data_IF_613649639438
#
_entry.id   IF_613649639438
#
_cell.length_a   1.000
_cell.length_b   1.000
_cell.length_c   1.000
_cell.angle_alpha   90.00
_cell.angle_beta   90.00
_cell.angle_gamma   90.00
#
_symmetry.space_group_name_H-M   'P 1'
#
loop_
_entity.id
_entity.type
_entity.pdbx_description
1 polymer ?
#
# COMPACT_ATOMS: atom_id res chain seq x y z
N UNK A 1 4.45 -4.85 -19.95
CA UNK A 1 4.11 -3.36 -20.73
C UNK A 1 2.95 -3.01 -19.89
N UNK A 2 2.14 -4.54 -19.22
CA UNK A 2 0.80 -3.84 -18.26
C UNK A 2 0.65 -3.18 -17.01
N UNK A 3 2.04 -3.49 -16.36
CA UNK A 3 2.50 -3.19 -15.06
C UNK A 3 2.35 -1.33 -15.07
N UNK A 4 2.38 -0.95 -16.06
CA UNK A 4 2.74 0.64 -16.01
C UNK A 4 1.43 1.30 -15.85
N UNK A 5 0.20 0.67 -16.72
CA UNK A 5 -0.88 1.25 -16.57
C UNK A 5 -1.72 1.84 -15.11
N UNK A 6 -1.42 1.20 -14.22
CA UNK A 6 -2.12 1.32 -13.04
C UNK A 6 -1.16 2.44 -12.13
N UNK A 7 0.02 2.41 -12.23
CA UNK A 7 0.81 3.93 -11.56
C UNK A 7 0.90 4.89 -12.72
N UNK A 8 0.55 4.72 -14.16
CA UNK A 8 -0.39 6.44 -14.89
C UNK A 8 -1.58 6.51 -14.21
N UNK A 9 -2.02 5.62 -14.20
CA UNK A 9 -4.02 6.07 -13.55
C UNK A 9 -3.69 6.70 -12.33
N UNK A 10 -2.98 6.08 -11.19
CA UNK A 10 -2.72 6.73 -10.21
C UNK A 10 -2.49 8.21 -10.25
N UNK A 11 -1.45 8.27 -10.64
CA UNK A 11 -0.41 9.50 -11.14
C UNK A 11 -1.28 10.47 -11.75
N UNK A 12 -2.26 10.44 -12.47
CA UNK A 12 -2.63 11.23 -13.37
C UNK A 12 -4.53 11.76 -12.50
N UNK A 13 -4.39 10.74 -11.30
CA UNK A 13 -6.21 11.27 -10.34
C UNK A 13 -4.97 11.62 -9.10
N UNK A 14 -3.47 11.82 -9.48
CA UNK A 14 -3.27 12.78 -7.69
C UNK A 14 -3.89 14.23 -7.57
N UNK A 15 -3.65 14.45 -6.25
CA UNK A 15 -4.03 15.87 -6.31
C UNK A 15 -3.25 16.96 -6.55
N UNK A 16 -3.40 18.07 -7.72
CA UNK A 16 -2.42 18.47 -8.70
C UNK A 16 -1.31 19.32 -7.85
N UNK A 17 -1.29 19.01 -6.30
CA UNK A 17 0.07 19.23 -5.37
C UNK A 17 0.66 18.73 -4.50
N UNK A 18 1.55 18.35 -4.36
CA UNK A 18 1.96 17.62 -3.13
C UNK A 18 1.63 18.04 -1.98
N UNK A 19 1.41 16.60 -1.55
CA UNK A 19 -0.03 16.45 -0.41
C UNK A 19 0.72 15.28 0.60
N UNK A 20 -0.39 14.69 1.57
CA UNK A 20 0.10 13.44 2.42
C UNK A 20 -1.34 12.37 1.84
N UNK A 21 -0.56 11.89 1.25
CA UNK A 21 -1.15 10.04 0.78
C UNK A 21 -1.10 9.08 1.24
N UNK A 22 -2.21 7.68 1.34
CA UNK A 22 -2.14 6.89 2.07
C UNK A 22 -2.13 5.94 0.98
N UNK A 23 -1.27 4.73 1.39
CA UNK A 23 -0.90 3.81 0.58
C UNK A 23 -1.25 2.24 1.45
N UNK A 24 -1.98 1.81 1.15
CA UNK A 24 -2.30 0.16 1.81
C UNK A 24 -1.87 -0.96 1.00
N UNK A 25 -0.86 -1.92 1.28
CA UNK A 25 -0.29 -2.78 0.77
C UNK A 25 1.40 -2.52 -0.42
N UNK A 26 1.61 -1.47 0.20
CA UNK A 26 2.70 -0.13 -0.16
C UNK A 26 3.97 -1.30 -0.58
N UNK A 27 4.12 -2.38 0.15
CA UNK A 27 5.36 -2.79 -0.34
C UNK A 27 5.36 -3.62 -1.41
N UNK A 28 7.21 -3.32 -2.24
CA UNK A 28 7.04 -3.34 -3.66
C UNK A 28 6.28 -2.17 -4.47
N UNK A 29 5.28 -1.54 -3.75
CA UNK A 29 4.58 -0.37 -4.86
C UNK A 29 5.74 0.57 -5.51
N UNK A 30 5.91 0.67 -6.40
CA UNK A 30 7.13 1.38 -7.18
C UNK A 30 6.69 2.94 -7.37
N UNK A 31 5.03 3.01 -6.79
CA UNK A 31 4.49 4.40 -7.21
C UNK A 31 5.13 5.31 -5.11
N UNK A 32 5.54 4.43 -4.03
CA UNK A 32 6.03 5.24 -3.07
C UNK A 32 7.52 5.91 -3.66
N UNK A 33 8.64 5.18 -4.26
CA UNK A 33 9.53 6.02 -5.07
C UNK A 33 8.76 7.31 -5.95
N UNK A 34 8.25 6.99 -7.04
CA UNK A 34 7.91 7.71 -7.68
C UNK A 34 7.17 9.05 -7.13
N UNK A 35 6.23 9.29 -6.17
CA UNK A 35 5.62 9.82 -5.74
C UNK A 35 6.73 10.69 -4.77
N UNK A 36 7.37 10.24 -3.68
CA UNK A 36 8.10 11.26 -2.65
C UNK A 36 8.86 11.77 -3.75
N UNK A 37 9.50 11.33 -4.52
CA UNK A 37 10.58 12.20 -5.54
C UNK A 37 9.42 13.22 -6.39
N UNK A 38 8.19 13.13 -6.79
CA UNK A 38 7.47 14.58 -6.81
C UNK A 38 6.97 15.49 -5.75
N UNK A 39 7.82 15.12 -4.28
CA UNK A 39 7.62 15.68 -3.25
C UNK A 39 6.25 15.36 -2.16
N UNK A 40 5.44 14.68 -2.67
CA UNK A 40 4.50 13.86 -1.96
C UNK A 40 5.20 13.80 -0.65
N UNK A 41 4.20 13.24 0.75
CA UNK A 41 4.42 12.83 1.41
C UNK A 41 3.79 11.53 0.95
N UNK A 42 4.09 10.17 1.60
CA UNK A 42 3.80 8.91 1.40
C UNK A 42 3.80 8.05 2.58
N UNK A 43 2.20 7.87 3.58
CA UNK A 43 2.04 7.09 4.65
C UNK A 43 1.76 5.55 3.73
N UNK A 44 2.86 4.81 4.18
CA UNK A 44 2.36 3.04 3.72
C UNK A 44 2.08 2.35 4.79
N UNK A 45 1.04 1.06 4.25
CA UNK A 45 1.09 0.08 5.11
C UNK A 45 0.68 -0.94 4.36
N UNK A 46 1.79 -1.94 4.99
CA UNK A 46 1.71 -3.49 4.41
C UNK A 46 2.03 -4.25 5.87
N UNK A 47 1.88 -5.90 5.63
CA UNK A 47 2.09 -7.19 6.73
C UNK A 47 3.15 -7.15 6.47
N UNK A 48 4.32 -7.11 5.88
CA UNK A 48 5.81 -7.46 5.30
C UNK A 48 6.37 -5.91 5.63
N UNK A 49 7.84 -6.39 5.88
CA UNK A 49 8.63 -5.08 5.94
C UNK A 49 8.82 -4.53 4.86
N UNK A 50 8.90 -3.45 4.66
CA UNK A 50 9.36 -2.91 3.32
C UNK A 50 11.05 -1.90 3.59
N UNK A 51 11.82 -2.44 2.73
CA UNK A 51 13.30 -2.36 2.61
C UNK A 51 13.31 -0.67 2.14
N UNK A 52 12.58 -0.27 1.84
CA UNK A 52 12.90 1.57 1.68
C UNK A 52 12.40 2.33 2.78
N UNK A 53 12.13 1.33 4.26
CA UNK A 53 11.25 2.25 5.20
C UNK A 53 12.39 3.21 5.51
N UNK A 54 12.63 3.81 6.36
CA UNK A 54 13.63 4.93 7.25
C UNK A 54 14.84 5.48 5.85
N UNK A 55 14.44 5.24 4.67
CA UNK A 55 15.71 5.30 3.37
C UNK A 55 15.12 6.18 2.71
N UNK A 56 13.81 6.17 2.11
CA UNK A 56 12.92 6.81 1.52
C UNK A 56 12.66 8.16 1.71
N UNK A 57 13.15 9.25 1.63
CA UNK A 57 12.64 10.72 2.20
C UNK A 57 11.12 10.95 2.00
N UNK A 58 10.62 11.42 2.53
CA UNK A 58 9.23 11.50 2.61
C UNK A 58 8.24 10.90 2.40
N UNK A 59 8.98 9.15 2.75
CA UNK A 59 8.02 8.42 3.02
C UNK A 59 8.15 7.55 4.30
N UNK A 60 6.66 7.34 5.19
CA UNK A 60 6.31 7.18 6.31
C UNK A 60 5.71 5.52 6.48
N UNK A 61 6.23 4.66 6.94
CA UNK A 61 5.98 3.06 6.71
C UNK A 61 5.40 2.57 8.04
N UNK A 62 4.79 1.96 7.66
CA UNK A 62 3.88 1.02 9.08
C UNK A 62 3.73 -0.67 8.53
N UNK A 63 4.39 -1.08 9.60
CA UNK A 63 3.97 -2.41 9.16
C UNK A 63 2.98 -3.23 10.33
N UNK A 64 1.99 -3.89 9.62
CA UNK A 64 0.65 -4.05 10.07
C UNK A 64 -0.44 -4.75 9.18
N UNK A 65 -1.55 -4.59 9.63
CA UNK A 65 -2.80 -4.93 8.85
C UNK A 65 -3.31 -3.58 9.19
N UNK A 66 -3.86 -2.89 8.11
CA UNK A 66 -4.34 -1.28 8.36
C UNK A 66 -5.83 -1.62 8.38
N UNK A 67 -6.25 -2.56 8.59
CA UNK A 67 -7.95 -2.79 9.54
C UNK A 67 -7.38 -2.33 10.74
N UNK A 68 -6.91 -3.10 11.15
CA UNK A 68 -6.29 -2.96 13.06
C UNK A 68 -6.11 -1.18 13.40
N UNK A 69 -5.48 -0.52 12.19
CA UNK A 69 -4.92 0.67 12.41
C UNK A 69 -5.70 1.50 12.78
N UNK A 70 -5.54 2.53 13.67
CA UNK A 70 -6.34 4.33 13.74
C UNK A 70 -4.82 5.58 13.41
N UNK A 71 -5.84 5.83 12.12
CA UNK A 71 -5.00 7.31 11.88
C UNK A 71 -5.60 8.46 12.33
N UNK A 72 -5.16 9.49 12.82
CA UNK A 72 -5.75 10.82 13.22
C UNK A 72 -5.59 11.65 12.34
N UNK A 73 -4.55 11.06 11.51
CA UNK A 73 -4.57 12.36 10.19
C UNK A 73 -5.72 12.16 9.27
N UNK A 74 -5.11 13.52 8.12
CA UNK A 74 -6.16 13.35 7.42
C UNK A 74 -5.30 13.18 5.84
N UNK A 75 -5.60 11.97 5.22
CA UNK A 75 -5.20 12.29 3.89
C UNK A 75 -5.78 12.96 2.80
N UNK A 76 -5.55 13.28 1.80
CA UNK A 76 -6.11 13.86 0.35
C UNK A 76 -6.25 12.89 -0.95
N UNK A 77 -5.38 11.81 -0.53
CA UNK A 77 -5.85 10.69 -1.62
C UNK A 77 -5.49 9.54 -0.71
N UNK A 78 -6.19 8.46 -0.64
CA UNK A 78 -6.00 6.76 -0.53
C UNK A 78 -6.47 5.91 -1.76
N UNK A 79 -4.88 5.33 -1.61
CA UNK A 79 -5.10 4.39 -2.88
C UNK A 79 -4.50 3.09 -2.28
N UNK A 80 -4.30 2.33 -3.35
CA UNK A 80 -3.85 0.52 -3.15
C UNK A 80 -4.38 0.05 -4.85
N UNK A 81 -2.77 -0.76 -4.75
CA UNK A 81 -2.90 -1.53 -6.13
C UNK A 81 -2.40 -2.77 -5.95
N UNK A 82 -3.09 -3.52 -6.94
CA UNK A 82 -3.04 -4.94 -6.42
C UNK A 82 -3.43 -5.37 -5.21
N UNK A 83 -3.86 -4.75 -4.39
CA UNK A 83 -4.13 -5.01 -2.74
C UNK A 83 -5.51 -4.70 -2.26
N UNK A 84 -6.25 -4.37 -2.81
CA UNK A 84 -8.19 -4.34 -2.26
C UNK A 84 -8.60 -6.01 -2.19
N UNK A 85 -8.35 -6.82 -3.48
CA UNK A 85 -8.52 -8.29 -3.34
C UNK A 85 -7.79 -8.63 -2.19
N UNK A 86 -7.04 -8.25 -1.59
CA UNK A 86 -6.69 -9.54 -0.77
C UNK A 86 -6.83 -8.99 0.54
N UNK A 87 -7.63 -7.99 1.06
CA UNK A 87 -8.27 -7.29 2.48
C UNK A 87 -8.72 -8.10 3.11
N UNK A 88 -8.72 -8.10 4.53
CA UNK A 88 -9.17 -9.67 5.42
C UNK A 88 -9.32 -11.31 4.94
N UNK A 89 -8.03 -11.18 3.86
CA UNK A 89 -7.53 -12.58 3.58
C UNK A 89 -6.59 -13.08 5.05
N UNK A 90 -6.74 -14.30 5.68
CA UNK A 90 -6.22 -14.68 6.25
C UNK A 90 -4.19 -15.25 5.66
N UNK A 91 -4.29 -15.37 4.41
CA UNK A 91 -3.41 -16.09 3.61
C UNK A 91 -2.35 -15.13 3.13
N UNK A 92 -2.86 -13.69 3.00
CA UNK A 92 -1.89 -12.89 2.22
C UNK A 92 -0.68 -12.51 2.77
N UNK A 93 0.79 -12.66 2.16
CA UNK A 93 1.87 -12.40 2.94
C UNK A 93 2.36 -13.09 3.88
N UNK A 94 1.59 -14.37 4.17
CA UNK A 94 2.10 -15.53 5.19
C UNK A 94 2.11 -16.43 4.57
N UNK A 95 3.20 -17.28 5.04
CA UNK A 95 3.39 -19.11 4.34
C UNK A 95 2.37 -19.45 5.51
N UNK A 96 0.68 -19.19 5.49
CA UNK A 96 0.20 -19.79 5.68
C UNK A 96 -0.58 -21.15 4.65
N UNK A 97 -0.16 -22.40 5.81
CA UNK A 97 -0.52 -23.42 5.46
C UNK A 97 -2.07 -23.59 5.49
N UNK A 98 -2.56 -23.46 4.21
CA UNK A 98 -3.74 -23.25 3.67
C UNK A 98 -5.17 -24.83 4.39
N UNK A 99 -5.74 -24.34 5.33
CA UNK A 99 -6.42 -25.25 5.64
C UNK A 99 -7.51 -25.81 4.90
N UNK A 100 -7.72 -25.44 3.96
CA UNK A 100 -8.39 -24.98 2.85
C UNK A 100 -7.37 -25.04 1.13
N UNK A 101 -7.50 -25.56 0.71
CA UNK A 101 -6.29 -24.90 -0.45
C UNK A 101 -6.67 -23.96 -1.60
N UNK A 102 -8.31 -23.62 -1.43
CA UNK A 102 -8.29 -22.71 -2.25
C UNK A 102 -9.44 -21.61 -1.83
N UNK A 103 -8.54 -21.49 -0.73
CA UNK A 103 -8.77 -20.22 0.65
C UNK A 103 -9.86 -19.64 0.91
N UNK A 104 -10.76 -20.47 0.83
CA UNK A 104 -12.20 -20.54 1.83
C UNK A 104 -12.32 -19.86 2.89
N UNK A 105 -13.02 -19.03 3.84
CA UNK A 105 -12.99 -18.68 5.02
C UNK A 105 -14.31 -20.33 5.37
N UNK A 106 -14.13 -20.73 5.72
CA UNK A 106 -14.65 -22.19 6.77
C UNK A 106 -15.92 -21.20 8.00
N UNK A 107 -17.08 -20.98 7.64
CA UNK A 107 -17.70 -20.52 8.95
C UNK A 107 -18.49 -21.72 9.48
#
# INVERSE_FOLDING_TARGET
MAENIEYLWVEKNLPGKPCRLFNFGSRDDRTVELFTEKGYTVVGVDLLPDPRAGKTRNYEFHKGDFLEMSFKERFECVYGISSVEHVGLQCYGVEAKFADPDGDIKT
#
